data_IF_422933541620
#
_entry.id   IF_422933541620
#
_cell.length_a   1.000
_cell.length_b   1.000
_cell.length_c   1.000
_cell.angle_alpha   90.00
_cell.angle_beta   90.00
_cell.angle_gamma   90.00
#
_symmetry.space_group_name_H-M   'P 1'
#
loop_
_entity.id
_entity.type
_entity.pdbx_description
1 polymer ?
#
# COMPACT_ATOMS: atom_id res chain seq x y z
N UNK A 1 -23.36 11.23 101.04
CA UNK A 1 -23.52 10.52 99.82
C UNK A 1 -24.76 11.69 98.52
N UNK A 2 -23.56 12.61 98.07
CA UNK A 2 -24.26 12.70 97.03
C UNK A 2 -25.52 12.48 95.70
N UNK A 3 -26.40 13.21 95.26
CA UNK A 3 -27.37 13.26 94.92
C UNK A 3 -27.38 13.44 93.58
N UNK A 4 -27.22 12.84 92.68
CA UNK A 4 -27.29 12.65 91.34
C UNK A 4 -28.37 12.80 90.35
N UNK A 5 -28.53 14.53 90.11
CA UNK A 5 -29.63 15.19 88.99
C UNK A 5 -29.25 14.94 87.97
N UNK A 6 -30.34 14.16 87.10
CA UNK A 6 -30.06 14.19 85.39
C UNK A 6 -30.21 15.60 84.46
N UNK A 7 -29.25 16.21 83.82
CA UNK A 7 -29.75 17.66 83.24
C UNK A 7 -30.70 17.05 82.15
N UNK A 8 -31.76 17.04 81.78
CA UNK A 8 -32.70 17.03 80.76
C UNK A 8 -32.31 18.35 79.64
N UNK A 9 -32.01 17.47 78.76
CA UNK A 9 -31.99 18.34 77.45
C UNK A 9 -33.23 19.32 76.95
N UNK A 10 -33.30 20.42 76.91
CA UNK A 10 -34.27 21.75 76.54
C UNK A 10 -34.02 21.46 75.47
N UNK A 11 -35.17 20.97 74.40
CA UNK A 11 -34.95 20.93 73.04
C UNK A 11 -35.63 22.33 72.44
N UNK A 12 -34.38 22.81 71.67
CA UNK A 12 -34.26 23.99 71.05
C UNK A 12 -35.32 24.01 70.24
N UNK A 13 -36.74 24.58 69.96
CA UNK A 13 -37.59 24.93 69.05
C UNK A 13 -36.89 25.17 67.64
N UNK A 14 -37.08 24.12 66.36
CA UNK A 14 -36.59 24.24 65.17
C UNK A 14 -37.59 25.32 64.90
N UNK A 15 -36.94 26.37 63.75
CA UNK A 15 -36.99 27.31 63.07
C UNK A 15 -38.17 27.06 61.82
N UNK A 16 -39.77 27.64 62.05
CA UNK A 16 -40.75 27.42 60.94
C UNK A 16 -40.37 28.03 59.99
N UNK A 17 -40.43 27.60 59.09
CA UNK A 17 -39.81 28.03 57.53
C UNK A 17 -40.87 28.03 57.03
N UNK A 18 -41.58 29.37 57.01
CA UNK A 18 -42.49 30.14 56.07
C UNK A 18 -42.53 29.35 54.43
N UNK A 19 -41.97 28.33 53.73
CA UNK A 19 -41.72 28.22 52.28
C UNK A 19 -42.82 28.72 51.67
N UNK A 20 -42.18 30.04 50.36
CA UNK A 20 -42.99 30.20 49.21
C UNK A 20 -42.54 28.73 48.51
N UNK A 21 -43.61 28.24 48.11
CA UNK A 21 -43.52 27.29 46.97
C UNK A 21 -42.62 27.41 45.37
N UNK A 22 -41.74 27.51 45.12
CA UNK A 22 -40.97 28.11 44.62
C UNK A 22 -41.15 27.07 43.03
N UNK A 23 -41.95 27.48 42.31
CA UNK A 23 -42.36 26.41 41.14
C UNK A 23 -41.37 25.60 40.48
N UNK A 24 -41.46 24.29 40.88
CA UNK A 24 -40.13 23.43 39.86
C UNK A 24 -40.59 23.37 38.69
N UNK A 25 -39.48 24.63 38.29
CA UNK A 25 -39.24 24.24 36.73
C UNK A 25 -39.19 22.81 36.40
N UNK A 26 -40.20 22.53 35.35
CA UNK A 26 -39.44 21.12 34.43
C UNK A 26 -37.99 21.09 34.17
N UNK A 27 -37.51 20.32 34.76
CA UNK A 27 -35.95 19.78 34.29
C UNK A 27 -36.34 19.08 32.68
N UNK A 28 -35.95 20.58 31.51
CA UNK A 28 -36.00 19.92 30.23
C UNK A 28 -34.90 18.72 30.12
N UNK A 29 -35.66 17.68 29.73
CA UNK A 29 -34.96 16.74 29.21
C UNK A 29 -33.96 17.30 27.83
N UNK A 30 -32.73 17.03 28.47
CA UNK A 30 -31.28 16.98 26.81
C UNK A 30 -31.79 16.17 25.82
N UNK A 31 -31.97 16.80 24.88
CA UNK A 31 -32.41 15.78 23.63
C UNK A 31 -31.14 15.64 22.93
N UNK A 32 -30.87 14.14 23.17
CA UNK A 32 -29.80 13.66 22.91
C UNK A 32 -29.34 13.23 21.57
N UNK A 33 -30.49 13.01 20.80
CA UNK A 33 -31.16 12.55 19.38
C UNK A 33 -30.60 13.64 18.64
N UNK A 34 -30.75 15.17 19.12
CA UNK A 34 -30.56 16.89 18.28
C UNK A 34 -29.42 16.49 18.28
N UNK A 35 -28.51 16.39 19.62
CA UNK A 35 -26.92 16.44 19.64
C UNK A 35 -26.45 15.80 18.52
N UNK A 36 -26.74 14.74 18.66
CA UNK A 36 -25.83 13.39 17.85
C UNK A 36 -26.47 13.90 16.02
N UNK A 37 -27.67 14.75 15.70
CA UNK A 37 -28.24 15.19 14.21
C UNK A 37 -26.92 16.26 14.24
N UNK A 38 -26.60 17.21 14.74
CA UNK A 38 -26.20 18.05 14.60
C UNK A 38 -24.23 17.67 14.79
N UNK A 39 -24.06 16.73 15.42
CA UNK A 39 -22.61 16.16 15.36
C UNK A 39 -22.32 15.71 13.65
N UNK A 40 -23.13 14.86 13.83
CA UNK A 40 -23.10 14.57 12.20
C UNK A 40 -23.34 15.13 11.33
N UNK A 41 -24.30 16.35 11.07
CA UNK A 41 -23.98 17.15 10.06
C UNK A 41 -22.32 18.45 10.04
N UNK A 42 -22.11 18.32 11.21
CA UNK A 42 -20.90 18.86 11.36
C UNK A 42 -19.66 18.55 11.04
N UNK A 43 -19.98 17.39 11.10
CA UNK A 43 -18.37 16.17 10.45
C UNK A 43 -18.85 15.81 8.89
N UNK A 44 -19.89 15.53 8.73
CA UNK A 44 -20.24 15.59 7.29
C UNK A 44 -19.66 17.27 6.67
N UNK A 45 -20.54 18.27 7.19
CA UNK A 45 -19.88 19.42 6.61
C UNK A 45 -17.93 19.57 6.29
N UNK A 46 -17.54 19.03 7.81
CA UNK A 46 -15.87 18.98 7.21
C UNK A 46 -15.62 18.16 6.16
N UNK A 47 -15.79 17.01 6.04
CA UNK A 47 -15.61 16.18 4.95
C UNK A 47 -15.85 16.64 3.65
N UNK A 48 -17.32 16.95 3.17
CA UNK A 48 -18.17 16.98 2.05
C UNK A 48 -18.04 18.44 1.82
N UNK A 49 -18.03 19.45 2.38
CA UNK A 49 -17.55 20.92 1.67
C UNK A 49 -18.78 21.82 1.48
N UNK A 50 -19.77 21.04 1.04
CA UNK A 50 -20.51 21.85 -0.13
C UNK A 50 -21.85 21.68 -0.32
N UNK A 51 -22.70 20.63 -0.17
CA UNK A 51 -23.31 19.77 -0.27
C UNK A 51 -24.61 19.60 1.08
N UNK A 52 -24.08 20.06 2.18
CA UNK A 52 -24.59 19.88 3.45
C UNK A 52 -25.14 21.21 3.85
N UNK A 53 -25.28 22.83 3.59
CA UNK A 53 -26.63 23.52 3.84
C UNK A 53 -27.79 23.08 3.97
N UNK A 54 -28.02 22.82 2.46
CA UNK A 54 -29.70 22.12 1.79
C UNK A 54 -30.40 21.57 2.97
N UNK A 55 -29.66 20.26 3.12
CA UNK A 55 -30.35 18.93 3.80
C UNK A 55 -31.09 19.61 5.52
N UNK A 56 -29.09 20.20 6.07
CA UNK A 56 -29.43 20.61 6.95
C UNK A 56 -30.76 21.74 7.25
N UNK A 57 -30.60 22.48 6.29
CA UNK A 57 -31.56 23.17 6.50
C UNK A 57 -33.19 23.02 5.89
N UNK A 58 -33.47 21.71 5.57
CA UNK A 58 -34.99 20.92 5.40
C UNK A 58 -34.71 20.40 6.34
N UNK A 59 -34.10 19.56 7.58
CA UNK A 59 -33.86 18.89 8.49
C UNK A 59 -34.36 20.29 10.12
N UNK A 60 -33.78 21.59 9.91
CA UNK A 60 -33.92 22.22 11.04
C UNK A 60 -35.58 22.86 10.71
N UNK A 61 -35.88 23.29 9.73
CA UNK A 61 -36.97 23.45 9.32
C UNK A 61 -38.75 22.80 9.53
N UNK A 62 -37.91 21.09 9.03
CA UNK A 62 -38.96 19.95 10.45
C UNK A 62 -39.42 19.93 11.57
N UNK A 63 -37.98 20.69 12.34
CA UNK A 63 -38.08 20.48 13.76
C UNK A 63 -39.02 21.83 14.27
N UNK A 64 -39.15 22.92 13.83
CA UNK A 64 -39.99 23.72 14.03
C UNK A 64 -41.43 23.64 14.41
N UNK A 65 -41.91 22.59 13.61
CA UNK A 65 -43.72 22.51 13.28
C UNK A 65 -43.76 21.32 14.70
N UNK A 66 -44.02 21.39 15.40
CA UNK A 66 -44.30 20.59 16.68
C UNK A 66 -45.88 19.67 16.32
N UNK A 67 -46.68 19.53 15.12
CA UNK A 67 -47.43 19.23 14.82
C UNK A 67 -47.07 18.45 13.14
N UNK A 68 -46.44 18.78 12.58
CA UNK A 68 -45.80 18.60 11.37
C UNK A 68 -45.06 17.49 11.01
N UNK A 69 -45.66 16.85 9.32
CA UNK A 69 -45.45 15.20 9.29
C UNK A 69 -43.87 14.51 9.31
N UNK A 70 -44.39 13.44 9.99
CA UNK A 70 -42.92 12.45 10.16
C UNK A 70 -42.47 11.96 9.06
N UNK A 71 -42.94 12.36 7.87
CA UNK A 71 -42.43 11.50 6.64
C UNK A 71 -41.20 12.70 6.11
N UNK A 72 -41.70 13.85 6.13
CA UNK A 72 -40.13 14.80 5.96
C UNK A 72 -38.73 14.26 6.04
N UNK A 73 -38.97 14.05 7.71
CA UNK A 73 -37.47 13.50 7.86
C UNK A 73 -36.92 12.08 7.80
N UNK A 74 -38.02 11.71 7.55
CA UNK A 74 -37.33 10.49 6.43
C UNK A 74 -36.86 10.71 5.27
N UNK A 75 -37.39 11.20 4.12
CA UNK A 75 -37.31 11.72 2.74
C UNK A 75 -35.80 11.99 2.92
N UNK A 76 -35.60 13.70 4.20
CA UNK A 76 -34.13 14.07 4.01
C UNK A 76 -33.15 12.96 4.66
N UNK A 77 -33.64 12.19 5.23
CA UNK A 77 -32.05 10.95 5.76
C UNK A 77 -32.06 9.97 4.44
N UNK A 78 -33.23 9.66 3.71
CA UNK A 78 -32.79 8.62 2.50
C UNK A 78 -31.93 9.82 1.32
N UNK A 79 -32.27 11.09 1.28
CA UNK A 79 -31.60 11.59 0.26
C UNK A 79 -30.04 11.83 0.70
N UNK A 80 -29.73 12.16 2.03
CA UNK A 80 -28.51 12.40 3.03
C UNK A 80 -27.56 11.22 2.49
N UNK A 81 -28.61 9.93 2.77
CA UNK A 81 -27.76 8.53 2.54
C UNK A 81 -27.45 8.49 1.37
N UNK A 82 -28.01 8.41 0.08
CA UNK A 82 -27.62 8.52 -1.36
C UNK A 82 -26.72 9.36 -1.85
N UNK A 83 -26.14 10.71 -1.30
CA UNK A 83 -25.93 11.70 -1.27
C UNK A 83 -23.95 11.00 -0.55
N UNK A 84 -24.39 10.59 0.51
CA UNK A 84 -22.94 10.02 0.94
C UNK A 84 -22.38 8.81 0.45
N UNK A 85 -23.14 7.81 -0.22
CA UNK A 85 -23.29 7.00 -1.29
C UNK A 85 -22.39 7.49 -2.48
N UNK A 86 -22.88 8.37 -3.15
CA UNK A 86 -22.45 8.91 -4.64
C UNK A 86 -21.39 9.86 -4.04
N UNK A 87 -20.81 10.23 -3.51
CA UNK A 87 -19.56 11.04 -2.41
C UNK A 87 -18.41 9.82 -2.15
N UNK A 88 -18.82 9.14 -1.52
CA UNK A 88 -18.10 7.69 -1.24
C UNK A 88 -17.70 6.85 -2.65
N UNK A 89 -18.70 6.69 -3.64
CA UNK A 89 -18.35 6.26 -4.44
C UNK A 89 -17.47 6.76 -5.69
N UNK A 90 -17.24 7.99 -5.82
CA UNK A 90 -16.43 9.23 -6.18
C UNK A 90 -14.69 9.18 -5.33
N UNK A 91 -14.84 9.37 -4.48
CA UNK A 91 -13.85 9.45 -4.17
C UNK A 91 -13.02 7.66 -3.77
N UNK A 92 -13.84 6.62 -3.94
CA UNK A 92 -13.16 5.41 -3.64
C UNK A 92 -12.45 5.35 -5.54
N UNK A 93 -13.91 5.77 -6.48
CA UNK A 93 -13.06 5.73 -7.67
C UNK A 93 -11.75 6.38 -8.22
N UNK A 94 -11.59 7.64 -7.54
CA UNK A 94 -10.17 8.58 -8.04
C UNK A 94 -9.51 8.11 -7.30
N UNK A 95 -9.39 7.19 -5.90
CA UNK A 95 -8.40 6.83 -4.96
C UNK A 95 -7.75 5.50 -5.68
N UNK A 96 -9.01 4.76 -6.46
CA UNK A 96 -8.57 3.09 -6.99
C UNK A 96 -7.61 3.84 -8.58
N UNK A 97 -7.91 4.86 -9.13
CA UNK A 97 -6.99 5.38 -10.78
C UNK A 97 -5.61 5.60 -10.24
N UNK A 98 -5.62 6.44 -8.97
CA UNK A 98 -4.24 7.23 -8.68
C UNK A 98 -3.49 5.86 -7.80
N UNK A 99 -4.33 4.79 -7.56
CA UNK A 99 -3.16 3.67 -7.23
C UNK A 99 -3.04 2.75 -8.28
N UNK A 100 -3.58 3.04 -8.97
CA UNK A 100 -3.39 2.27 -10.67
C UNK A 100 -2.22 2.85 -11.54
N UNK A 101 -2.16 4.46 -11.31
CA UNK A 101 -1.21 5.14 -12.06
C UNK A 101 0.03 4.92 -10.87
N UNK A 102 0.05 5.29 -9.65
CA UNK A 102 1.37 4.60 -8.98
C UNK A 102 2.06 3.47 -9.58
N UNK A 103 1.20 2.60 -9.52
CA UNK A 103 1.62 0.48 -9.84
C UNK A 103 2.14 0.82 -11.04
N UNK A 104 1.51 1.66 -12.02
CA UNK A 104 2.58 1.50 -13.78
C UNK A 104 3.36 2.01 -13.62
N UNK A 105 3.61 3.29 -13.03
CA UNK A 105 4.76 4.29 -12.93
C UNK A 105 5.91 3.30 -12.14
N UNK A 106 5.70 2.52 -11.01
CA UNK A 106 6.77 2.08 -10.28
C UNK A 106 7.21 0.40 -11.34
N UNK A 107 6.18 0.26 -11.99
CA UNK A 107 6.63 -1.08 -13.12
C UNK A 107 7.63 -0.57 -14.25
N UNK A 108 7.00 0.58 -14.83
CA UNK A 108 7.69 1.01 -16.03
C UNK A 108 9.04 1.57 -15.34
N UNK A 109 9.50 1.69 -13.86
CA UNK A 109 10.69 2.48 -13.78
C UNK A 109 11.24 0.99 -13.37
N UNK A 110 11.15 -0.10 -12.81
CA UNK A 110 11.61 -1.65 -12.25
C UNK A 110 11.81 -2.19 -13.72
N UNK A 111 10.88 -2.05 -14.82
CA UNK A 111 11.23 -1.97 -16.03
C UNK A 111 12.64 -1.31 -16.88
N UNK A 112 12.77 -0.26 -16.90
CA UNK A 112 13.92 0.64 -17.18
C UNK A 112 15.48 0.26 -16.54
N UNK A 113 15.43 -0.25 -14.60
CA UNK A 113 16.09 -0.60 -14.43
C UNK A 113 16.81 -2.32 -14.74
N UNK A 114 15.55 -2.82 -15.10
CA UNK A 114 16.26 -4.48 -15.71
C UNK A 114 16.59 -4.16 -17.13
N UNK A 115 16.48 -3.27 -18.09
CA UNK A 115 16.52 -2.85 -19.35
C UNK A 115 18.21 -1.92 -19.10
N UNK A 116 18.22 -1.60 -18.25
CA UNK A 116 20.05 -0.97 -18.43
C UNK A 116 20.52 -1.79 -17.77
N UNK A 117 20.24 -2.69 -16.86
CA UNK A 117 21.41 -3.98 -16.46
C UNK A 117 20.93 -5.05 -17.35
N UNK A 118 20.10 -5.42 -18.23
CA UNK A 118 20.70 -6.16 -19.58
C UNK A 118 21.27 -5.70 -20.12
N UNK A 119 21.53 -4.15 -20.64
CA UNK A 119 22.45 -3.38 -21.73
C UNK A 119 24.28 -3.55 -20.88
N UNK A 120 24.29 -3.48 -19.58
CA UNK A 120 25.19 -3.98 -18.72
C UNK A 120 25.76 -4.83 -19.21
N UNK A 121 25.22 -6.31 -18.65
CA UNK A 121 25.39 -7.20 -18.79
C UNK A 121 26.02 -7.71 -20.39
N UNK A 122 25.32 -7.04 -21.65
CA UNK A 122 25.54 -7.22 -22.88
C UNK A 122 26.84 -7.22 -23.07
N UNK A 123 27.18 -5.49 -22.49
CA UNK A 123 28.84 -5.12 -22.51
C UNK A 123 29.66 -6.21 -21.93
N UNK A 124 29.27 -6.76 -20.27
CA UNK A 124 29.88 -7.88 -20.46
C UNK A 124 30.23 -8.89 -21.06
N UNK A 125 29.17 -9.63 -21.87
CA UNK A 125 29.51 -10.29 -22.40
C UNK A 125 30.66 -10.49 -23.30
N UNK A 126 30.09 -9.01 -24.29
CA UNK A 126 30.77 -8.41 -25.53
C UNK A 126 32.33 -8.81 -24.83
N UNK A 127 32.82 -8.12 -23.63
CA UNK A 127 34.16 -8.21 -23.19
C UNK A 127 34.55 -9.47 -23.27
N UNK A 128 33.99 -10.43 -22.32
CA UNK A 128 34.32 -11.75 -22.44
C UNK A 128 34.37 -12.47 -23.84
N UNK A 129 33.64 -12.45 -25.04
CA UNK A 129 33.59 -12.96 -26.19
C UNK A 129 35.21 -12.16 -26.94
N UNK A 130 35.55 -11.00 -26.77
CA UNK A 130 36.87 -10.68 -27.54
C UNK A 130 37.97 -11.29 -26.40
N UNK A 131 37.58 -12.26 -25.17
CA UNK A 131 38.85 -12.54 -24.70
C UNK A 131 38.88 -14.26 -25.69
N UNK A 132 37.48 -14.83 -25.80
CA UNK A 132 37.77 -15.77 -26.50
C UNK A 132 38.22 -16.09 -27.95
N UNK A 133 38.05 -14.62 -28.27
CA UNK A 133 38.44 -14.39 -29.45
C UNK A 133 40.32 -14.12 -29.39
N UNK A 134 40.30 -13.62 -28.60
CA UNK A 134 42.24 -14.32 -28.13
C UNK A 134 42.48 -14.78 -27.69
N UNK A 135 41.72 -15.62 -26.90
CA UNK A 135 42.67 -17.20 -26.91
C UNK A 135 42.31 -17.83 -28.37
N UNK A 136 41.44 -17.51 -28.88
CA UNK A 136 41.48 -18.74 -30.14
C UNK A 136 42.00 -18.10 -31.20
N UNK A 137 42.81 -16.77 -31.48
CA UNK A 137 43.91 -16.37 -32.43
C UNK A 137 44.81 -16.92 -31.90
N UNK A 138 45.56 -17.42 -30.43
CA UNK A 138 46.89 -17.52 -30.08
C UNK A 138 46.42 -18.85 -29.93
N UNK A 139 45.41 -20.48 -30.22
CA UNK A 139 45.29 -21.38 -30.49
C UNK A 139 45.04 -22.18 -31.27
N UNK A 140 44.02 -21.48 -31.75
CA UNK A 140 43.45 -21.84 -33.27
C UNK A 140 41.68 -22.51 -32.79
N UNK A 141 41.80 -22.31 -31.71
CA UNK A 141 40.57 -23.31 -31.27
C UNK A 141 39.60 -22.64 -30.35
N UNK A 142 38.69 -22.71 -29.69
CA UNK A 142 37.81 -22.11 -28.35
C UNK A 142 38.37 -23.13 -27.38
N UNK A 143 38.27 -22.88 -26.24
CA UNK A 143 38.76 -23.49 -25.05
C UNK A 143 37.72 -24.50 -24.75
N UNK A 144 37.94 -25.65 -23.81
CA UNK A 144 37.19 -26.86 -23.36
C UNK A 144 36.54 -25.84 -22.40
N UNK A 145 35.31 -26.69 -22.35
CA UNK A 145 34.24 -26.28 -21.45
C UNK A 145 34.97 -25.95 -19.89
N UNK A 146 35.59 -26.61 -19.58
CA UNK A 146 36.20 -26.28 -17.97
C UNK A 146 37.01 -25.03 -17.83
N UNK A 147 38.25 -24.99 -19.12
CA UNK A 147 39.04 -23.86 -19.52
C UNK A 147 38.21 -22.79 -19.65
N UNK A 148 37.31 -22.77 -20.53
CA UNK A 148 36.59 -21.64 -20.80
C UNK A 148 35.66 -20.92 -19.97
N UNK A 149 35.13 -21.94 -19.08
CA UNK A 149 34.08 -21.79 -17.86
C UNK A 149 35.40 -20.44 -16.50
N UNK A 150 36.48 -21.07 -16.58
CA UNK A 150 37.62 -20.61 -15.68
C UNK A 150 38.03 -19.41 -16.39
N UNK A 151 37.76 -19.20 -17.50
CA UNK A 151 38.11 -17.46 -18.23
C UNK A 151 36.89 -16.99 -17.68
N UNK A 152 35.65 -16.86 -17.60
CA UNK A 152 34.20 -16.64 -17.55
C UNK A 152 34.66 -16.17 -16.39
N UNK A 153 34.69 -16.79 -15.00
CA UNK A 153 34.81 -16.77 -13.57
C UNK A 153 35.17 -15.09 -13.02
N UNK A 154 35.79 -14.39 -14.06
CA UNK A 154 36.27 -12.89 -13.95
C UNK A 154 35.63 -11.92 -13.99
N UNK A 155 34.11 -12.63 -15.12
CA UNK A 155 33.48 -11.44 -15.63
C UNK A 155 31.77 -11.83 -14.92
N UNK A 156 31.45 -10.50 -14.57
CA UNK A 156 30.34 -10.56 -13.59
C UNK A 156 29.04 -10.26 -14.66
N UNK A 157 27.95 -11.03 -14.51
CA UNK A 157 26.95 -9.44 -14.74
C UNK A 157 26.47 -8.05 -14.24
N UNK A 158 25.38 -7.68 -14.30
CA UNK A 158 24.97 -6.54 -13.55
C UNK A 158 24.05 -7.22 -12.26
N UNK A 159 24.22 -8.45 -11.76
CA UNK A 159 23.02 -9.02 -10.92
C UNK A 159 24.16 -9.57 -10.51
N UNK A 160 25.30 -9.51 -10.24
CA UNK A 160 26.69 -10.21 -9.41
C UNK A 160 26.85 -11.78 -9.83
N UNK A 161 26.04 -12.11 -10.54
CA UNK A 161 26.44 -13.83 -11.16
C UNK A 161 27.34 -13.97 -12.50
N UNK A 162 28.45 -14.75 -12.23
CA UNK A 162 29.55 -15.46 -13.59
C UNK A 162 28.69 -15.46 -14.69
N UNK A 163 29.59 -14.72 -15.78
CA UNK A 163 28.77 -15.45 -16.97
C UNK A 163 28.99 -16.86 -17.20
N UNK A 164 28.56 -17.57 -17.56
CA UNK A 164 28.86 -19.21 -17.81
C UNK A 164 29.04 -19.64 -19.33
N UNK A 165 30.07 -20.03 -19.40
CA UNK A 165 30.62 -20.68 -20.92
C UNK A 165 29.73 -21.77 -21.40
N UNK A 166 29.19 -22.00 -22.60
CA UNK A 166 28.73 -23.50 -23.17
C UNK A 166 29.38 -24.04 -23.76
N UNK A 167 30.23 -25.23 -23.85
CA UNK A 167 31.18 -25.02 -24.95
C UNK A 167 30.32 -26.92 -25.54
N UNK A 168 29.47 -26.92 -25.08
CA UNK A 168 28.22 -28.12 -25.53
C UNK A 168 27.52 -27.82 -26.70
N UNK A 169 27.02 -26.56 -26.98
CA UNK A 169 26.12 -26.26 -27.86
C UNK A 169 26.99 -25.72 -28.90
N UNK A 170 26.65 -25.88 -30.09
CA UNK A 170 26.84 -25.30 -31.44
C UNK A 170 26.04 -24.51 -32.15
N UNK A 171 26.83 -23.14 -32.17
CA UNK A 171 27.56 -22.66 -31.49
C UNK A 171 27.86 -22.71 -30.07
N UNK A 172 29.11 -22.08 -29.58
CA UNK A 172 29.14 -21.98 -28.08
C UNK A 172 28.77 -21.21 -27.82
N UNK A 173 28.17 -21.22 -26.14
CA UNK A 173 27.20 -20.35 -26.05
C UNK A 173 27.84 -19.43 -24.14
N UNK A 174 27.84 -18.13 -24.44
CA UNK A 174 27.81 -17.13 -23.23
C UNK A 174 26.88 -17.10 -23.09
N UNK A 175 26.52 -17.22 -21.14
CA UNK A 175 25.22 -17.06 -20.87
C UNK A 175 25.44 -15.82 -19.78
N UNK A 176 24.43 -15.17 -19.13
CA UNK A 176 24.50 -14.83 -18.07
C UNK A 176 22.82 -15.36 -17.53
N UNK A 177 22.75 -15.08 -16.03
CA UNK A 177 21.85 -15.71 -15.20
C UNK A 177 20.23 -15.12 -15.35
N UNK A 178 20.83 -13.48 -15.64
CA UNK A 178 19.75 -12.90 -15.37
C UNK A 178 19.33 -12.31 -14.40
N UNK A 179 18.05 -11.73 -13.80
CA UNK A 179 17.06 -11.04 -13.00
C UNK A 179 17.41 -12.15 -11.90
N UNK A 180 16.99 -12.77 -12.56
CA UNK A 180 16.71 -14.59 -11.38
C UNK A 180 17.69 -15.35 -10.70
N UNK A 181 18.77 -15.08 -11.25
CA UNK A 181 20.12 -15.67 -10.91
C UNK A 181 20.17 -16.95 -11.03
N UNK A 182 19.54 -17.97 -11.94
CA UNK A 182 18.92 -18.66 -12.27
C UNK A 182 19.38 -19.29 -13.60
N UNK A 183 20.54 -20.13 -14.05
CA UNK A 183 20.45 -20.83 -15.36
C UNK A 183 19.64 -21.47 -16.07
N UNK A 184 19.50 -21.58 -17.35
CA UNK A 184 18.42 -21.84 -18.07
C UNK A 184 16.98 -21.78 -17.63
N UNK A 185 16.71 -20.85 -17.84
CA UNK A 185 15.57 -19.79 -17.77
C UNK A 185 15.40 -18.70 -18.69
N UNK A 186 13.96 -18.65 -18.72
CA UNK A 186 13.36 -17.44 -20.18
C UNK A 186 14.45 -15.92 -20.23
N UNK A 187 15.14 -15.33 -19.11
CA UNK A 187 15.69 -13.82 -18.78
C UNK A 187 17.01 -14.81 -18.80
N UNK A 188 17.78 -15.57 -19.15
CA UNK A 188 18.67 -15.69 -19.83
C UNK A 188 19.26 -14.82 -20.49
N UNK A 189 20.34 -14.19 -20.43
CA UNK A 189 20.70 -13.30 -21.50
C UNK A 189 21.90 -14.28 -22.45
N UNK A 190 21.89 -14.64 -23.35
CA UNK A 190 22.77 -15.61 -24.63
C UNK A 190 23.47 -14.67 -25.44
N UNK A 191 25.07 -14.69 -25.94
CA UNK A 191 25.18 -14.41 -27.21
C UNK A 191 26.08 -16.00 -27.55
N UNK A 192 26.38 -16.21 -28.84
CA UNK A 192 26.50 -17.24 -29.52
C UNK A 192 27.99 -16.96 -30.01
N UNK A 193 28.92 -17.76 -29.73
CA UNK A 193 30.33 -17.67 -30.06
C UNK A 193 30.39 -18.18 -30.99
N UNK A 194 31.11 -18.46 -32.39
CA UNK A 194 31.36 -18.82 -33.78
C UNK A 194 32.96 -19.42 -33.18
N UNK A 195 32.81 -20.38 -33.92
CA UNK A 195 34.21 -21.51 -33.33
C UNK A 195 34.38 -22.79 -33.12
N UNK A 196 35.35 -23.35 -33.86
CA UNK A 196 35.07 -25.06 -33.46
C UNK A 196 35.81 -25.39 -32.10
N UNK A 197 35.25 -25.61 -30.65
CA UNK A 197 35.95 -26.31 -29.59
C UNK A 197 36.79 -27.26 -30.11
N UNK A 198 38.04 -27.03 -29.16
CA UNK A 198 38.69 -28.32 -29.14
C UNK A 198 38.22 -29.88 -28.91
N UNK A 199 38.16 -30.60 -29.83
CA UNK A 199 37.79 -31.71 -29.41
C UNK A 199 38.58 -32.92 -29.28
N UNK A 200 40.24 -32.77 -29.67
CA UNK A 200 41.04 -33.53 -29.25
C UNK A 200 41.46 -34.09 -28.06
N UNK A 201 40.52 -33.19 -27.32
CA UNK A 201 40.73 -33.50 -25.48
C UNK A 201 39.66 -33.51 -24.66
N UNK A 202 39.15 -34.60 -25.76
CA UNK A 202 37.43 -34.95 -25.28
C UNK A 202 37.78 -36.57 -24.83
N UNK A 203 38.21 -36.68 -23.15
CA UNK A 203 38.63 -37.95 -23.24
C UNK A 203 37.58 -38.80 -22.99
N UNK A 204 37.34 -39.84 -23.72
CA UNK A 204 36.27 -41.10 -23.98
C UNK A 204 36.23 -41.74 -22.74
N UNK A 205 35.35 -41.09 -21.91
CA UNK A 205 34.93 -41.99 -21.19
C UNK A 205 34.26 -43.00 -21.24
N UNK A 206 35.25 -44.36 -21.74
CA UNK A 206 34.41 -45.79 -22.12
C UNK A 206 34.14 -46.63 -20.53
#
# INVERSE_FOLDING_TARGET
MPYHVPFEHRRRPQPVYIGFDVPQRPRRKFNWWGFWGLLMSLGSFLTAGFASPLSLLVSLNGMRKKKGPRKAATAGTVFSLMGILLAGSIVTFAVNEEHAHRQKRMERKLQREVAAQVEETQVAIAIAERELDEFRGETGYLPTGIDGNMLMLKHTDAWGKEIRYDAEASPALLRSAGPDQTYNTDDDVTSEVEGEVDSSGAIEVQ
#
